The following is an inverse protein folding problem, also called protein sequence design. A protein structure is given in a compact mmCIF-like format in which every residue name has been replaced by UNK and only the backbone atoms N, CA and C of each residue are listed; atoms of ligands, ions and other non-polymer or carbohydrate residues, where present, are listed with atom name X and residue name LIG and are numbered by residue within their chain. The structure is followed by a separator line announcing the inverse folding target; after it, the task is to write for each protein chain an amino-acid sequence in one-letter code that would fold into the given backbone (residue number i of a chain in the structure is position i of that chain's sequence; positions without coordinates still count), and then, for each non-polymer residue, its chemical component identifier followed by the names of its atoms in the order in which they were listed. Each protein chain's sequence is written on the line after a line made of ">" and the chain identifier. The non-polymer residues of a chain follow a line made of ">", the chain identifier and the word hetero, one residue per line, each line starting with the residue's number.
data_IF_839485558443
#
_entry.id   IF_839485558443
#
_cell.length_a   1.000
_cell.length_b   1.000
_cell.length_c   1.000
_cell.angle_alpha   90.00
_cell.angle_beta   90.00
_cell.angle_gamma   90.00
#
_symmetry.space_group_name_H-M   'P 1'
#
loop_
_entity.id
_entity.type
_entity.pdbx_description
1 polymer ?
#
# COMPACT_ATOMS: atom_id res chain seq x y z
N UNK A 1 -20.00 4.94 -27.62
CA UNK A 1 -20.27 3.65 -27.46
C UNK A 1 -19.38 2.53 -26.83
N UNK A 2 -18.36 2.41 -27.71
CA UNK A 2 -17.09 1.78 -27.18
C UNK A 2 -16.22 1.41 -26.03
N UNK A 3 -16.35 2.94 -25.75
CA UNK A 3 -15.64 3.03 -24.27
C UNK A 3 -16.26 2.51 -22.94
N UNK A 4 -17.38 2.98 -23.11
CA UNK A 4 -18.53 1.94 -21.83
C UNK A 4 -18.69 0.91 -21.85
N UNK A 5 -18.63 0.08 -23.15
CA UNK A 5 -18.65 -1.35 -23.17
C UNK A 5 -17.28 -1.95 -22.99
N UNK A 6 -16.32 -1.24 -23.19
CA UNK A 6 -15.35 -1.71 -22.36
C UNK A 6 -15.28 -1.51 -20.64
N UNK A 7 -15.34 -0.32 -20.77
CA UNK A 7 -15.35 0.37 -19.24
C UNK A 7 -15.92 -0.86 -18.12
N UNK A 8 -17.35 -1.19 -18.96
CA UNK A 8 -18.31 -2.71 -18.46
C UNK A 8 -17.77 -3.93 -18.12
N UNK A 9 -16.92 -4.12 -18.95
CA UNK A 9 -15.75 -5.49 -19.05
C UNK A 9 -14.86 -5.22 -18.21
N UNK A 10 -14.11 -3.95 -18.28
CA UNK A 10 -13.11 -3.62 -16.28
C UNK A 10 -14.02 -3.88 -15.44
N UNK A 11 -15.11 -3.44 -15.28
CA UNK A 11 -15.44 -3.47 -13.57
C UNK A 11 -16.03 -4.87 -13.66
N UNK A 12 -16.45 -5.42 -14.69
CA UNK A 12 -16.87 -7.32 -14.32
C UNK A 12 -15.83 -8.37 -14.50
N UNK A 13 -14.62 -7.99 -14.72
CA UNK A 13 -13.69 -8.52 -14.55
C UNK A 13 -12.60 -8.30 -13.07
N UNK A 14 -12.77 -7.00 -12.82
CA UNK A 14 -12.57 -6.39 -11.38
C UNK A 14 -13.30 -7.49 -10.62
N UNK A 15 -14.58 -7.39 -10.59
CA UNK A 15 -16.14 -7.98 -9.44
C UNK A 15 -15.43 -9.53 -9.87
N UNK A 16 -15.09 -9.83 -10.66
CA UNK A 16 -14.56 -11.57 -10.88
C UNK A 16 -13.54 -12.18 -10.21
N UNK A 17 -12.28 -11.38 -10.04
CA UNK A 17 -11.60 -10.86 -9.57
C UNK A 17 -11.91 -11.04 -7.79
N UNK A 18 -12.14 -9.59 -7.29
CA UNK A 18 -12.38 -9.63 -5.95
C UNK A 18 -13.57 -11.69 -5.48
N UNK A 19 -14.32 -11.75 -6.45
CA UNK A 19 -14.92 -13.09 -5.94
C UNK A 19 -14.33 -14.25 -5.72
N UNK A 20 -13.13 -14.26 -6.62
CA UNK A 20 -12.30 -15.19 -6.64
C UNK A 20 -11.09 -15.36 -5.18
N UNK A 21 -10.86 -13.76 -5.08
CA UNK A 21 -9.96 -13.23 -3.97
C UNK A 21 -10.81 -13.51 -2.36
N UNK A 22 -12.28 -13.71 -2.03
CA UNK A 22 -13.24 -13.65 -0.99
C UNK A 22 -12.94 -15.34 -1.09
N UNK A 23 -13.15 -16.49 -2.15
CA UNK A 23 -12.72 -18.15 -2.36
C UNK A 23 -10.97 -18.05 -1.88
N UNK A 24 -10.44 -17.32 -2.14
CA UNK A 24 -8.75 -17.40 -1.69
C UNK A 24 -8.83 -17.84 -0.37
N UNK A 25 -9.46 -16.65 0.26
CA UNK A 25 -9.43 -16.33 1.67
C UNK A 25 -9.78 -17.51 2.69
N UNK A 26 -11.05 -18.77 2.32
CA UNK A 26 -11.54 -19.41 2.61
C UNK A 26 -10.52 -20.65 2.78
N UNK A 27 -9.82 -21.08 1.13
CA UNK A 27 -8.94 -21.73 0.94
C UNK A 27 -7.88 -21.61 1.60
N UNK A 28 -7.44 -20.88 2.01
CA UNK A 28 -5.88 -20.72 2.82
C UNK A 28 -5.72 -20.66 4.01
N UNK A 29 -7.28 -20.18 4.65
CA UNK A 29 -7.85 -20.69 6.21
C UNK A 29 -7.93 -21.98 6.78
N UNK A 30 -8.67 -22.65 5.37
CA UNK A 30 -9.40 -23.90 5.56
C UNK A 30 -8.21 -25.31 5.29
N UNK A 31 -7.89 -24.92 3.82
CA UNK A 31 -7.60 -26.14 3.50
C UNK A 31 -5.74 -26.16 3.81
N UNK A 32 -5.41 -25.38 3.49
CA UNK A 32 -3.61 -24.98 3.43
C UNK A 32 -3.19 -24.19 4.87
N UNK A 33 -4.30 -24.12 6.22
CA UNK A 33 -4.56 -23.79 7.34
C UNK A 33 -3.20 -23.02 7.78
N UNK A 34 -3.71 -21.87 7.17
CA UNK A 34 -2.17 -20.77 7.55
C UNK A 34 -3.04 -19.26 7.80
N UNK A 35 -1.87 -18.56 9.09
CA UNK A 35 -2.78 -17.72 9.46
C UNK A 35 -2.28 -16.34 8.51
N UNK A 36 -3.16 -16.20 7.55
CA UNK A 36 -3.47 -14.89 6.84
C UNK A 36 -3.98 -13.83 7.01
N UNK A 37 -4.29 -13.85 7.87
CA UNK A 37 -4.79 -12.71 9.36
C UNK A 37 -3.76 -11.79 9.85
N UNK A 38 -3.20 -12.76 10.49
CA UNK A 38 -1.93 -12.33 11.26
C UNK A 38 -0.85 -11.43 10.30
N UNK A 39 -0.24 -12.44 9.79
CA UNK A 39 0.62 -11.86 8.28
C UNK A 39 0.61 -10.59 7.72
N UNK A 40 -1.27 -10.61 7.13
CA UNK A 40 -1.63 -9.57 6.80
C UNK A 40 -1.60 -8.44 7.95
N UNK A 41 -1.84 -8.35 9.05
CA UNK A 41 -1.67 -7.55 10.15
C UNK A 41 -0.44 -7.40 10.17
N UNK A 42 0.90 -7.83 10.16
CA UNK A 42 1.95 -7.50 10.53
C UNK A 42 2.86 -6.81 9.32
N UNK A 43 2.19 -7.11 7.86
CA UNK A 43 2.76 -6.73 6.79
C UNK A 43 2.58 -4.90 7.13
N UNK A 44 0.82 -4.71 7.17
CA UNK A 44 0.65 -3.44 7.05
C UNK A 44 1.48 -3.05 8.60
N UNK A 45 1.43 -3.28 9.54
CA UNK A 45 1.60 -2.40 10.51
C UNK A 45 3.30 -2.48 10.25
N UNK A 46 4.04 -3.03 9.50
CA UNK A 46 5.40 -2.67 9.18
C UNK A 46 5.45 -1.37 8.53
N UNK A 47 4.26 -1.52 7.44
CA UNK A 47 4.38 -0.28 6.41
C UNK A 47 4.15 1.05 7.27
N UNK A 48 3.53 1.03 8.23
CA UNK A 48 3.20 2.24 9.30
C UNK A 48 4.29 2.67 10.22
N UNK A 49 4.81 1.86 10.77
CA UNK A 49 5.98 1.83 11.52
C UNK A 49 7.34 2.39 10.68
N UNK A 50 7.38 2.01 9.71
CA UNK A 50 8.11 2.79 8.65
C UNK A 50 8.22 3.84 8.50
N UNK A 51 6.38 4.30 8.29
CA UNK A 51 5.92 5.55 7.86
C UNK A 51 6.72 6.86 9.18
N UNK A 52 6.29 6.17 10.30
CA UNK A 52 6.51 7.02 11.49
C UNK A 52 8.41 7.76 11.55
N UNK A 53 8.94 6.16 11.51
CA UNK A 53 10.38 6.32 11.42
C UNK A 53 11.23 7.38 10.32
N UNK A 54 10.66 7.22 9.21
CA UNK A 54 10.47 8.33 8.17
C UNK A 54 10.31 9.69 8.57
N UNK A 55 9.15 9.73 9.42
CA UNK A 55 8.79 11.34 9.59
C UNK A 55 9.37 11.76 10.66
N UNK A 56 9.61 11.06 11.59
CA UNK A 56 10.32 11.79 12.91
C UNK A 56 11.64 12.32 13.12
N UNK A 57 12.51 11.62 12.19
CA UNK A 57 13.69 12.66 11.88
C UNK A 57 13.15 13.80 10.88
N UNK A 58 12.40 13.65 9.66
CA UNK A 58 11.93 15.45 9.03
C UNK A 58 11.43 16.31 10.03
N UNK A 59 10.77 15.67 10.84
CA UNK A 59 10.22 16.60 12.19
C UNK A 59 11.30 17.00 13.05
N UNK A 60 12.15 16.52 13.34
CA UNK A 60 13.24 16.68 14.03
C UNK A 60 13.94 17.74 12.97
N UNK A 61 14.27 17.64 11.58
CA UNK A 61 14.82 18.78 11.27
C UNK A 61 14.23 19.75 11.08
N UNK A 62 12.83 20.11 10.88
CA UNK A 62 11.86 21.06 11.24
C UNK A 62 11.87 22.00 12.39
N UNK A 63 12.12 21.46 13.52
CA UNK A 63 12.41 21.86 14.69
C UNK A 63 13.87 22.23 14.74
N UNK A 64 14.86 21.93 13.90
CA UNK A 64 15.98 22.28 14.58
C UNK A 64 16.17 23.68 13.45
N UNK A 65 15.38 23.40 12.03
CA UNK A 65 15.58 25.03 11.20
C UNK A 65 14.81 26.34 11.98
N UNK A 66 13.63 25.88 13.20
CA UNK A 66 13.63 27.11 13.79
C UNK A 66 12.37 27.49 13.05
N UNK A 67 12.07 26.31 12.30
CA UNK A 67 10.30 27.06 11.65
C UNK A 67 9.26 27.02 13.01
N UNK A 68 8.21 27.79 12.68
CA UNK A 68 7.26 28.12 13.86
C UNK A 68 6.87 26.53 14.19
N UNK A 69 7.01 26.12 15.76
CA UNK A 69 6.50 25.16 16.24
C UNK A 69 4.80 25.22 16.32
N UNK A 70 4.48 24.17 16.24
CA UNK A 70 3.03 23.90 17.03
C UNK A 70 2.53 24.64 18.43
N UNK A 71 1.74 24.93 18.71
CA UNK A 71 1.60 25.75 20.26
C UNK A 71 1.58 24.77 21.10
N UNK A 72 1.36 23.67 21.02
CA UNK A 72 1.15 22.81 22.60
C UNK A 72 2.54 21.87 22.29
N UNK A 73 3.98 21.99 21.79
CA UNK A 73 5.51 21.72 21.78
C UNK A 73 6.26 22.84 22.43
N UNK A 74 5.61 24.13 22.23
CA UNK A 74 6.22 25.56 22.06
C UNK A 74 6.74 25.63 24.15
N UNK A 75 5.14 25.11 24.58
CA UNK A 75 5.14 24.76 26.00
C UNK A 75 6.09 24.19 26.86
N UNK A 76 6.52 23.01 26.00
CA UNK A 76 7.61 21.58 26.36
C UNK A 76 8.80 22.22 26.29
N UNK A 77 8.95 22.89 25.02
CA UNK A 77 10.37 23.33 24.61
C UNK A 77 10.86 24.28 25.63
N UNK A 78 9.98 25.81 25.99
CA UNK A 78 9.91 26.06 27.24
C UNK A 78 10.52 25.61 28.22
N UNK A 79 10.22 24.90 28.72
CA UNK A 79 9.97 23.87 30.13
C UNK A 79 11.21 23.22 30.27
N UNK A 80 11.40 22.68 29.02
CA UNK A 80 13.16 21.76 29.06
C UNK A 80 13.92 22.11 28.53
N UNK A 81 13.72 22.96 27.58
CA UNK A 81 15.28 23.49 27.56
C UNK A 81 15.30 22.99 26.18
N UNK A 82 15.38 23.64 25.11
CA UNK A 82 15.61 23.33 23.20
C UNK A 82 16.82 22.08 23.44
N UNK A 83 17.85 22.51 23.80
CA UNK A 83 18.95 21.02 23.67
C UNK A 83 18.76 19.63 24.62
N UNK A 84 18.03 19.70 25.81
CA UNK A 84 17.23 18.85 26.25
C UNK A 84 16.25 18.04 25.40
N UNK A 85 15.37 19.02 24.84
CA UNK A 85 14.11 18.15 24.17
C UNK A 85 14.60 17.66 22.64
N UNK A 86 15.91 18.19 22.37
CA UNK A 86 16.77 17.64 20.85
C UNK A 86 17.23 16.45 21.30
N UNK A 87 17.78 16.11 22.22
CA UNK A 87 19.01 15.26 22.77
C UNK A 87 17.55 14.24 23.21
N UNK A 88 16.72 14.38 23.56
CA UNK A 88 15.17 13.16 23.77
C UNK A 88 14.73 12.91 22.16
N UNK A 89 14.59 13.57 22.09
CA UNK A 89 13.76 13.36 20.05
C UNK A 89 15.05 12.41 19.37
N UNK A 90 16.23 12.72 19.82
CA UNK A 90 17.28 12.21 19.31
C UNK A 90 17.31 10.80 19.66
N UNK A 91 17.16 10.31 21.05
CA UNK A 91 17.12 9.07 21.58
C UNK A 91 15.73 8.26 20.80
N UNK A 92 14.61 9.29 21.06
CA UNK A 92 13.22 8.46 20.39
C UNK A 92 13.46 7.56 18.77
N UNK A 93 14.14 8.80 18.37
CA UNK A 93 14.34 8.59 16.66
C UNK A 93 15.42 7.09 16.82
N UNK A 94 16.09 7.15 17.26
CA UNK A 94 17.45 5.66 17.79
C UNK A 94 16.76 4.28 17.95
N UNK A 95 16.10 4.48 19.41
CA UNK A 95 14.88 3.27 19.38
C UNK A 95 13.96 2.82 18.54
N UNK A 96 13.17 4.03 17.87
CA UNK A 96 12.31 3.52 16.68
C UNK A 96 13.11 2.81 15.51
N UNK A 97 14.06 3.61 15.17
CA UNK A 97 15.05 2.59 14.10
C UNK A 97 15.61 1.39 14.49
N UNK A 98 15.85 1.01 15.95
CA UNK A 98 16.07 -0.72 16.30
C UNK A 98 15.40 -1.17 16.26
N UNK A 99 13.51 -0.61 16.82
CA UNK A 99 12.05 -1.00 16.81
C UNK A 99 11.93 -1.74 15.17
N UNK A 100 11.92 -0.99 14.26
CA UNK A 100 11.64 -0.71 13.28
C UNK A 100 12.15 -2.03 12.48
N UNK A 101 13.82 -2.18 12.59
CA UNK A 101 14.80 -3.38 12.30
C UNK A 101 14.25 -4.54 12.95
N UNK A 102 14.05 -4.65 14.27
CA UNK A 102 13.08 -5.83 14.36
C UNK A 102 12.75 -6.60 14.14
N UNK A 103 11.26 -5.45 14.06
CA UNK A 103 9.81 -5.54 13.13
C UNK A 103 9.76 -6.51 11.77
N UNK A 104 10.73 -5.81 11.14
CA UNK A 104 11.19 -6.11 9.66
C UNK A 104 11.82 -7.62 9.55
N UNK A 105 12.72 -7.90 10.81
CA UNK A 105 13.29 -9.44 10.58
C UNK A 105 12.24 -10.20 11.35
N UNK A 106 11.70 -9.85 12.20
CA UNK A 106 10.52 -10.41 12.36
C UNK A 106 9.35 -11.03 11.34
N UNK A 107 8.91 -10.15 10.44
CA UNK A 107 8.26 -10.17 9.50
C UNK A 107 8.86 -11.47 8.22
N UNK A 108 10.13 -11.11 8.35
CA UNK A 108 10.70 -12.07 7.92
C UNK A 108 10.78 -13.32 8.23
N UNK A 109 10.64 -13.56 9.29
CA UNK A 109 10.78 -15.21 9.87
C UNK A 109 8.96 -15.27 9.74
N UNK A 110 8.41 -14.44 10.20
CA UNK A 110 7.11 -15.18 10.26
C UNK A 110 6.57 -15.44 9.13
N UNK A 111 6.62 -15.11 7.68
CA UNK A 111 6.52 -15.23 6.14
C UNK A 111 7.29 -16.44 6.11
N UNK A 112 8.44 -17.08 6.16
CA UNK A 112 8.95 -18.00 6.23
C UNK A 112 8.42 -19.56 7.04
N UNK A 113 7.85 -19.47 8.35
CA UNK A 113 7.89 -20.22 9.10
C UNK A 113 6.10 -20.23 8.94
N UNK A 114 5.39 -19.62 7.93
CA UNK A 114 4.14 -19.83 7.60
C UNK A 114 4.30 -20.41 5.83
N UNK A 115 5.04 -20.32 5.13
CA UNK A 115 5.38 -21.23 4.26
C UNK A 115 5.78 -22.75 4.20
N UNK A 116 6.44 -22.44 5.45
CA UNK A 116 6.53 -24.02 5.83
C UNK A 116 5.50 -25.29 6.94
N UNK A 117 4.77 -24.15 7.05
CA UNK A 117 3.64 -25.02 7.53
C UNK A 117 2.91 -25.30 6.06
N UNK A 118 2.85 -25.28 4.85
CA UNK A 118 2.39 -25.49 3.87
C UNK A 118 2.56 -27.26 3.63
N UNK A 119 1.72 -27.72 3.94
CA UNK A 119 2.20 -29.47 3.69
C UNK A 119 2.05 -29.84 2.27
N UNK A 120 3.60 -30.83 2.01
CA UNK A 120 2.93 -31.32 0.58
C UNK A 120 2.18 -32.01 0.03
N UNK A 121 1.23 -31.47 0.06
CA UNK A 121 -0.29 -31.90 -0.82
C UNK A 121 -0.52 -31.37 -2.08
N UNK A 122 -1.91 -32.17 -3.00
CA UNK A 122 -2.57 -31.91 -3.52
C UNK A 122 -3.46 -30.65 -2.91
N UNK A 123 -3.57 -29.73 -3.33
CA UNK A 123 -4.93 -28.97 -2.89
C UNK A 123 -5.79 -28.96 -3.98
N UNK A 124 -6.93 -28.69 -3.59
CA UNK A 124 -8.52 -28.46 -4.24
C UNK A 124 -8.73 -26.90 -3.93
N UNK A 125 -8.90 -26.40 -5.47
CA UNK A 125 -9.32 -24.89 -5.38
C UNK A 125 -10.40 -25.19 -6.48
N UNK A 126 -11.66 -24.64 -5.90
CA UNK A 126 -12.49 -25.14 -7.23
C UNK A 126 -12.82 -26.24 -8.25
N UNK A 127 -12.57 -27.03 -7.59
CA UNK A 127 -12.57 -28.32 -8.44
C UNK A 127 -11.38 -28.86 -9.18
N UNK A 128 -9.96 -27.99 -9.24
CA UNK A 128 -9.08 -28.52 -9.76
C UNK A 128 -7.81 -28.39 -8.59
N UNK A 129 -7.12 -29.71 -8.98
CA UNK A 129 -5.49 -29.99 -8.60
C UNK A 129 -4.40 -28.53 -8.41
N UNK A 130 -4.45 -28.26 -7.27
CA UNK A 130 -3.80 -27.10 -7.45
C UNK A 130 -1.87 -27.61 -6.44
N UNK A 131 -1.00 -27.96 -7.02
CA UNK A 131 0.29 -27.69 -6.86
C UNK A 131 0.85 -26.70 -5.60
N UNK A 132 1.19 -27.82 -4.56
CA UNK A 132 1.79 -26.77 -3.18
C UNK A 132 2.82 -25.45 -4.15
N UNK A 133 4.23 -25.90 -4.77
CA UNK A 133 4.39 -24.41 -5.18
C UNK A 133 3.53 -23.38 -5.65
N UNK A 134 2.59 -23.68 -6.18
CA UNK A 134 1.46 -22.53 -6.40
C UNK A 134 1.11 -21.71 -5.14
N UNK A 135 0.38 -22.62 -4.31
CA UNK A 135 0.03 -22.24 -2.89
C UNK A 135 1.30 -21.45 -2.37
N UNK A 136 2.47 -22.01 -2.02
CA UNK A 136 3.61 -21.22 -1.58
C UNK A 136 3.51 -19.87 -2.22
N UNK A 137 3.78 -19.52 -3.22
CA UNK A 137 4.25 -18.46 -4.02
C UNK A 137 3.04 -17.31 -4.20
N UNK A 138 1.71 -17.70 -4.20
CA UNK A 138 0.68 -16.94 -3.99
C UNK A 138 -0.09 -16.66 -2.67
N UNK A 139 0.59 -17.43 -1.69
CA UNK A 139 0.13 -17.10 -0.24
C UNK A 139 1.04 -15.24 -0.07
N UNK A 140 1.94 -15.10 -0.56
CA UNK A 140 2.72 -14.21 0.30
C UNK A 140 2.15 -12.89 -0.76
N UNK A 141 2.08 -13.11 -2.27
CA UNK A 141 1.33 -11.90 -2.74
C UNK A 141 -0.35 -11.35 -2.15
N UNK A 142 -0.87 -12.95 -1.93
CA UNK A 142 -2.51 -12.72 -1.35
C UNK A 142 -2.71 -11.99 0.02
N UNK A 143 -1.86 -12.34 0.99
CA UNK A 143 -1.35 -11.99 2.05
C UNK A 143 -1.06 -9.89 2.17
N UNK A 144 -0.01 -9.87 1.10
CA UNK A 144 0.54 -8.65 0.60
C UNK A 144 -0.91 -7.61 -0.26
N UNK A 145 -1.65 -8.52 -0.36
CA UNK A 145 -2.51 -7.64 -1.03
C UNK A 145 -3.92 -6.99 -0.16
N UNK A 146 -4.20 -8.16 0.88
CA UNK A 146 -5.28 -7.70 2.06
C UNK A 146 -4.38 -6.56 2.56
N UNK A 147 -3.33 -6.91 2.90
CA UNK A 147 -2.45 -6.17 3.57
C UNK A 147 -2.65 -4.39 3.19
N UNK A 148 -2.46 -4.44 1.64
CA UNK A 148 -2.73 -3.25 1.06
C UNK A 148 -4.00 -2.41 0.79
N UNK A 149 -4.84 -3.06 0.98
CA UNK A 149 -6.15 -2.73 0.94
C UNK A 149 -6.51 -2.27 2.55
N UNK A 150 -6.01 -3.09 3.60
CA UNK A 150 -5.71 -2.00 4.84
C UNK A 150 -5.30 -0.89 5.00
N UNK A 151 -3.92 -1.03 4.53
CA UNK A 151 -3.50 0.65 4.29
C UNK A 151 -4.37 1.54 3.63
N UNK A 152 -5.32 1.20 2.41
CA UNK A 152 -5.35 2.05 1.87
C UNK A 152 -6.54 2.96 2.28
N UNK A 153 -7.22 1.71 3.36
CA UNK A 153 -8.47 2.14 3.56
C UNK A 153 -8.09 3.20 5.03
N UNK A 154 -7.00 2.59 6.03
CA UNK A 154 -6.44 3.08 6.93
C UNK A 154 -5.72 4.54 6.12
N UNK A 155 -5.37 5.22 5.03
CA UNK A 155 -5.22 6.25 4.43
C UNK A 155 -6.34 6.92 4.64
N UNK A 156 -7.50 6.16 3.78
CA UNK A 156 -8.78 7.61 3.89
C UNK A 156 -8.97 8.15 4.94
N UNK A 157 -8.69 7.19 6.05
CA UNK A 157 -9.40 7.10 7.55
C UNK A 157 -8.56 8.48 7.92
N UNK A 158 -7.25 8.45 7.67
CA UNK A 158 -6.17 9.36 8.05
C UNK A 158 -6.50 11.09 7.34
N UNK A 159 -6.74 10.63 6.28
CA UNK A 159 -7.52 12.52 5.54
C UNK A 159 -8.62 12.35 5.52
N UNK A 160 -9.77 11.76 5.81
CA UNK A 160 -11.27 12.35 6.33
C UNK A 160 -10.77 13.32 7.45
N UNK A 161 -9.33 12.57 8.68
CA UNK A 161 -9.79 13.20 10.06
C UNK A 161 -8.80 14.60 9.64
N UNK A 162 -7.86 14.56 8.78
CA UNK A 162 -6.85 15.98 8.79
C UNK A 162 -7.47 16.83 7.63
N UNK A 163 -8.08 16.15 6.41
CA UNK A 163 -8.60 17.10 5.21
C UNK A 163 -9.92 16.27 4.82
N UNK A 164 -11.04 16.53 5.11
CA UNK A 164 -12.06 15.93 4.15
C UNK A 164 -12.32 16.56 2.43
N UNK A 165 -11.83 17.33 2.20
CA UNK A 165 -11.74 17.47 0.77
C UNK A 165 -10.63 16.97 -0.02
N UNK A 166 -9.53 16.74 1.06
CA UNK A 166 -7.93 15.73 0.64
C UNK A 166 -8.81 14.66 0.48
N UNK A 167 -9.57 13.68 1.33
CA UNK A 167 -10.30 12.51 1.51
C UNK A 167 -10.68 12.09 -0.13
N UNK A 168 -11.69 12.89 -0.64
CA UNK A 168 -12.59 13.40 -1.28
C UNK A 168 -11.83 13.00 -2.59
N UNK A 169 -10.93 13.91 -2.68
CA UNK A 169 -9.66 14.42 -4.14
C UNK A 169 -9.24 12.98 -4.20
N UNK A 170 -8.60 12.34 -3.25
CA UNK A 170 -7.73 10.84 -3.03
C UNK A 170 -8.40 9.88 -3.15
N UNK A 171 -9.83 9.57 -2.89
CA UNK A 171 -10.61 8.39 -2.89
C UNK A 171 -10.99 8.49 -4.88
N UNK A 172 -11.26 10.10 -5.30
CA UNK A 172 -11.45 10.03 -6.75
C UNK A 172 -10.17 9.42 -7.89
N UNK A 173 -8.99 9.70 -7.36
CA UNK A 173 -7.40 9.73 -7.73
C UNK A 173 -7.54 8.42 -7.63
N UNK A 174 -7.65 7.84 -6.73
CA UNK A 174 -7.25 6.53 -6.68
C UNK A 174 -8.40 5.14 -7.48
N UNK A 175 -9.80 5.95 -7.42
CA UNK A 175 -10.47 4.81 -8.21
C UNK A 175 -9.87 5.27 -9.63
N UNK A 176 -10.09 6.32 -10.20
CA UNK A 176 -9.84 6.92 -11.44
C UNK A 176 -8.64 5.91 -11.80
N UNK A 177 -7.48 5.67 -11.19
CA UNK A 177 -6.44 5.37 -11.48
C UNK A 177 -6.42 3.47 -11.36
N UNK A 178 -6.90 3.02 -10.43
CA UNK A 178 -7.52 1.45 -10.77
C UNK A 178 -8.40 1.33 -12.09
N UNK A 179 -8.89 2.18 -12.14
CA UNK A 179 -9.92 1.83 -13.53
C UNK A 179 -9.00 1.76 -14.52
N UNK A 180 -8.16 2.70 -15.09
CA UNK A 180 -7.09 3.33 -15.37
C UNK A 180 -5.63 2.04 -15.96
N UNK A 181 -5.22 1.04 -14.63
CA UNK A 181 -4.54 0.73 -14.84
C UNK A 181 -5.44 -1.03 -14.95
N UNK A 182 -6.84 -1.09 -15.01
CA UNK A 182 -7.36 -2.57 -14.88
C UNK A 182 -7.62 -2.20 -16.70
N UNK A 183 -7.78 -1.13 -17.06
CA UNK A 183 -7.45 -1.49 -18.44
C UNK A 183 -6.87 -1.55 -19.11
N UNK A 184 -5.39 -0.74 -18.80
CA UNK A 184 -4.44 -1.04 -19.81
C UNK A 184 -3.33 -1.99 -19.64
N UNK A 185 -3.50 -2.72 -18.48
CA UNK A 185 -2.60 -3.64 -18.38
C UNK A 185 -3.56 -5.51 -18.61
N UNK A 186 -4.66 -4.98 -18.57
CA UNK A 186 -5.48 -6.80 -18.69
C UNK A 186 -6.38 -6.43 -19.83
N UNK A 187 -6.62 -5.42 -20.59
CA UNK A 187 -7.15 -5.77 -21.73
C UNK A 187 -6.39 -6.96 -22.72
N UNK A 188 -7.25 -7.38 -23.19
CA UNK A 188 -7.10 -8.59 -24.52
C UNK A 188 -5.80 -8.11 -25.78
N UNK A 189 -5.91 -6.90 -26.14
CA UNK A 189 -5.12 -6.63 -26.72
C UNK A 189 -4.38 -5.31 -26.34
N UNK A 190 -2.67 -5.87 -26.04
CA UNK A 190 -1.49 -5.59 -25.38
C UNK A 190 -1.64 -4.12 -26.06
N UNK A 191 -1.84 -3.55 -25.48
CA UNK A 191 -2.19 -1.63 -25.54
C UNK A 191 -0.95 -1.21 -26.34
N UNK A 192 -1.33 -0.41 -27.35
CA UNK A 192 -0.65 0.23 -28.40
C UNK A 192 0.67 0.95 -27.79
N UNK A 193 0.37 1.49 -26.66
CA UNK A 193 1.08 1.79 -26.08
C UNK A 193 2.45 1.24 -25.30
N UNK A 194 1.94 0.18 -25.06
CA UNK A 194 2.75 -1.15 -23.95
C UNK A 194 3.69 -1.43 -25.47
N UNK A 195 3.37 -1.46 -26.56
CA UNK A 195 4.36 -1.98 -27.48
C UNK A 195 4.86 -0.94 -28.33
N UNK A 196 4.36 0.61 -28.25
CA UNK A 196 5.43 1.53 -28.86
C UNK A 196 6.26 1.87 -27.67
N UNK A 197 6.11 1.55 -26.41
CA UNK A 197 6.99 2.00 -25.04
C UNK A 197 8.44 0.59 -24.83
N UNK A 198 8.50 -0.28 -25.24
CA UNK A 198 8.92 -1.69 -25.58
C UNK A 198 8.82 -1.96 -23.25
N UNK A 199 7.75 -1.55 -22.90
CA UNK A 199 8.12 -1.69 -21.30
C UNK A 199 7.72 -2.87 -20.95
N UNK A 200 8.27 -3.33 -19.74
CA UNK A 200 7.30 -4.94 -19.29
C UNK A 200 6.50 -3.98 -18.25
N UNK A 201 5.49 -5.03 -18.24
CA UNK A 201 4.30 -4.54 -17.41
C UNK A 201 5.03 -4.17 -15.99
N UNK A 202 5.56 -4.67 -15.01
CA UNK A 202 6.06 -3.93 -14.38
C UNK A 202 6.49 -2.91 -13.84
N UNK A 203 7.41 -2.15 -14.88
CA UNK A 203 8.07 -1.11 -15.58
C UNK A 203 6.82 -0.23 -15.55
N UNK A 204 5.89 -0.67 -16.44
CA UNK A 204 4.88 -0.01 -16.43
C UNK A 204 3.76 1.03 -15.70
N UNK A 205 4.04 -0.47 -14.39
CA UNK A 205 3.13 -0.01 -12.79
C UNK A 205 3.65 1.35 -12.73
N UNK A 206 5.33 1.06 -12.24
CA UNK A 206 6.11 1.60 -11.55
C UNK A 206 6.07 3.14 -12.19
N UNK A 207 5.83 3.15 -13.25
CA UNK A 207 5.60 4.81 -14.04
C UNK A 207 4.54 5.10 -13.72
N UNK A 208 3.70 4.64 -14.37
CA UNK A 208 2.48 5.15 -13.59
C UNK A 208 2.47 5.31 -11.89
N UNK A 209 2.96 4.53 -11.20
CA UNK A 209 2.66 4.82 -9.61
C UNK A 209 3.61 6.86 -9.47
N UNK A 210 4.97 6.46 -10.25
CA UNK A 210 5.34 7.93 -9.77
C UNK A 210 4.31 9.00 -10.27
N UNK A 211 3.87 9.23 -11.57
CA UNK A 211 2.74 9.97 -11.86
C UNK A 211 1.86 10.21 -11.22
N UNK A 212 1.24 9.26 -10.54
CA UNK A 212 0.03 8.80 -9.52
C UNK A 212 0.92 9.80 -8.47
N UNK A 213 1.73 9.43 -7.63
CA UNK A 213 2.79 10.27 -6.95
C UNK A 213 2.80 12.15 -7.19
N UNK A 214 2.93 12.38 -8.20
CA UNK A 214 3.17 13.85 -8.43
C UNK A 214 1.51 14.63 -8.41
N UNK A 215 0.57 13.04 -8.63
CA UNK A 215 -0.98 13.93 -9.07
C UNK A 215 -1.12 14.70 -7.40
N UNK A 216 -0.89 13.12 -6.55
CA UNK A 216 -1.47 13.72 -5.40
C UNK A 216 -0.20 14.35 -4.52
N UNK A 217 0.58 15.28 -4.96
CA UNK A 217 1.54 16.04 -4.51
C UNK A 217 0.91 17.08 -5.17
N UNK A 218 0.38 17.35 -6.24
CA UNK A 218 -0.27 18.63 -6.79
C UNK A 218 -1.33 19.00 -5.86
N UNK A 219 -2.02 17.66 -5.58
CA UNK A 219 -3.63 18.10 -5.11
C UNK A 219 -3.50 18.46 -3.40
N UNK A 220 -2.28 18.38 -2.92
CA UNK A 220 -1.44 18.75 -1.62
C UNK A 220 -1.06 20.29 -1.89
N UNK A 221 -0.34 20.30 -2.74
CA UNK A 221 -0.63 21.78 -2.31
C UNK A 221 -1.52 22.90 -3.08
N UNK A 222 -2.51 22.33 -4.14
CA UNK A 222 -3.48 22.82 -4.59
C UNK A 222 -4.45 23.25 -2.70
N UNK A 223 -4.64 22.12 -2.05
CA UNK A 223 -5.24 22.23 -0.82
C UNK A 223 -4.35 22.90 0.33
N UNK A 224 -2.82 23.29 0.29
CA UNK A 224 -2.45 24.14 1.09
C UNK A 224 -2.66 25.21 0.70
N UNK A 225 -2.40 26.04 -0.87
CA UNK A 225 -3.23 27.05 -0.89
C UNK A 225 -4.13 27.79 -0.64
N UNK A 226 -5.26 26.49 -0.39
CA UNK A 226 -7.04 27.52 -0.24
C UNK A 226 -7.53 26.97 1.07
N UNK A 227 -6.92 26.22 1.78
CA UNK A 227 -7.02 26.25 3.40
C UNK A 227 -5.65 26.87 4.41
N UNK A 228 -4.70 26.99 3.93
CA UNK A 228 -3.76 27.80 4.95
C UNK A 228 -3.25 26.58 5.84
N UNK A 229 -2.93 25.32 5.83
CA UNK A 229 -3.27 23.93 6.11
C UNK A 229 -1.74 24.36 7.03
N UNK A 230 -1.28 23.92 8.18
CA UNK A 230 0.10 24.01 8.62
C UNK A 230 1.10 23.26 7.87
N UNK A 231 2.38 23.73 7.87
CA UNK A 231 3.19 22.53 6.69
C UNK A 231 2.96 21.17 7.22
N UNK A 232 3.18 20.76 8.30
CA UNK A 232 3.33 19.63 9.22
C UNK A 232 2.29 18.75 8.62
N UNK A 233 1.23 19.37 8.52
CA UNK A 233 -0.19 18.37 8.28
C UNK A 233 0.28 17.70 6.87
N UNK A 234 0.77 18.65 6.02
CA UNK A 234 0.81 18.51 4.76
C UNK A 234 2.22 17.47 4.42
N UNK A 235 3.24 17.48 5.17
CA UNK A 235 4.29 16.58 4.96
C UNK A 235 3.58 15.03 5.77
N UNK A 236 2.29 14.81 6.53
CA UNK A 236 1.88 14.23 7.11
C UNK A 236 1.04 13.18 6.27
N UNK A 237 0.59 14.08 5.28
CA UNK A 237 -0.59 14.29 4.13
C UNK A 237 0.63 13.59 3.26
N UNK A 238 1.79 14.03 2.79
CA UNK A 238 2.45 13.60 1.62
C UNK A 238 2.77 12.07 2.31
N UNK A 239 3.59 11.94 3.24
CA UNK A 239 3.85 10.51 3.49
C UNK A 239 2.91 9.82 3.87
N UNK A 240 1.87 10.08 4.15
CA UNK A 240 0.51 8.83 3.83
C UNK A 240 0.36 8.21 2.46
N UNK A 241 0.15 9.57 1.47
CA UNK A 241 -0.17 9.35 0.11
C UNK A 241 1.23 8.82 -0.80
N UNK A 242 2.46 8.72 -0.20
CA UNK A 242 3.66 8.07 -0.08
C UNK A 242 3.53 6.21 0.05
N UNK A 243 2.87 6.42 0.82
CA UNK A 243 1.85 4.90 1.46
C UNK A 243 1.50 4.65 0.58
N UNK A 244 0.21 5.12 0.08
CA UNK A 244 -0.59 4.72 -0.25
C UNK A 244 -0.22 4.32 -1.63
N UNK A 245 0.24 5.47 -2.14
CA UNK A 245 1.00 4.72 -4.16
C UNK A 245 1.85 3.56 -3.66
N UNK A 246 2.70 3.16 -2.71
CA UNK A 246 3.29 2.28 -2.74
C UNK A 246 2.40 1.08 -2.68
N UNK A 247 1.41 1.06 -1.90
CA UNK A 247 0.63 0.14 -1.24
C UNK A 247 -0.12 -0.14 -2.81
N UNK A 248 -0.80 0.85 -3.46
CA UNK A 248 -1.26 0.81 -4.88
C UNK A 248 -0.29 -0.50 -5.96
N UNK A 249 0.59 0.59 -6.27
CA UNK A 249 1.61 -0.78 -6.80
C UNK A 249 2.00 -1.93 -6.19
N UNK A 250 1.70 -2.58 -5.10
CA UNK A 250 2.28 -3.78 -4.52
C UNK A 250 0.69 -4.61 -5.10
N UNK A 251 -0.74 -3.75 -4.72
CA UNK A 251 -1.46 -4.44 -5.45
C UNK A 251 -1.62 -4.92 -6.59
N UNK A 252 -1.66 -4.19 -7.50
CA UNK A 252 -1.32 -4.51 -9.25
C UNK A 252 -0.53 -5.57 -9.36
N UNK A 253 0.90 -5.41 -8.91
CA UNK A 253 1.75 -6.27 -8.66
C UNK A 253 1.12 -7.62 -8.22
N UNK A 254 0.49 -7.86 -7.15
CA UNK A 254 0.03 -9.16 -6.54
C UNK A 254 -0.86 -9.53 -7.18
N UNK A 255 -2.38 -9.10 -7.79
CA UNK A 255 -3.06 -8.94 -8.53
C UNK A 255 -2.46 -9.91 -9.62
N UNK A 256 -1.53 -8.74 -10.38
CA UNK A 256 -0.55 -9.95 -11.71
C UNK A 256 -0.52 -11.48 -11.29
N UNK A 257 0.44 -11.14 -10.20
CA UNK A 257 0.84 -12.57 -9.37
C UNK A 257 -0.11 -13.79 -9.96
N UNK A 258 -0.95 -13.38 -9.00
CA UNK A 258 -2.76 -14.34 -8.87
C UNK A 258 -3.34 -14.06 -9.78
N UNK A 259 -3.35 -13.32 -10.44
CA UNK A 259 -3.91 -13.40 -12.08
C UNK A 259 -3.00 -15.17 -12.65
N UNK A 260 -2.04 -14.75 -13.19
CA UNK A 260 -1.41 -15.43 -13.62
C UNK A 260 -1.16 -17.39 -13.37
N UNK A 261 -1.14 -17.51 -11.90
CA UNK A 261 -1.08 -18.36 -11.14
C UNK A 261 -2.50 -19.41 -10.87
N UNK A 262 -3.63 -18.67 -11.10
CA UNK A 262 -4.99 -18.78 -10.69
C UNK A 262 -5.95 -18.59 -11.82
N UNK A 263 -5.72 -17.91 -12.90
CA UNK A 263 -6.63 -17.13 -13.80
C UNK A 263 -6.22 -18.24 -15.65
N UNK A 264 -4.82 -17.97 -15.76
CA UNK A 264 -4.01 -18.36 -16.80
C UNK A 264 -4.17 -19.63 -17.01
N UNK A 265 -4.27 -20.74 -16.30
CA UNK A 265 -4.44 -22.27 -15.98
C UNK A 265 -6.00 -22.56 -16.21
N UNK A 266 -6.94 -21.46 -16.40
CA UNK A 266 -8.16 -21.31 -16.75
C UNK A 266 -8.91 -21.75 -18.21
N UNK A 267 -8.10 -20.68 -19.09
CA UNK A 267 -8.04 -20.80 -20.77
C UNK A 267 -7.58 -21.90 -21.12
#
# INVERSE_FOLDING_TARGET
>A
MLLFNKFKIAVARTTAFFSVLYSLYSFFRKDASVEVNKLSFYIFASKYINMIVMFIPIKLLFILSGAKNISFLFDIEQKLGRNTYIALLVCIVIVLYIFDMVAKIYKGKLTNQQKDKIENKKYSFRGKDISQKIVQRTYSPYCQMISDFLVLAASIFVFLVLSPHYAVYYVCVVVSYFLLLEYLLFSPHQTRLLKKLNLDNNQFIQVCNGILYLIFFLGIVAVLFVKSIHILVAILILLVARISTTSLRTVFTSQKALRRDFFVNHE
#
